data_IF_909191042374
#
_entry.id   IF_909191042374
#
_cell.length_a   1.000
_cell.length_b   1.000
_cell.length_c   1.000
_cell.angle_alpha   90.00
_cell.angle_beta   90.00
_cell.angle_gamma   90.00
#
_symmetry.space_group_name_H-M   'P 1'
#
loop_
_entity.id
_entity.type
_entity.pdbx_description
1 polymer ?
#
# COMPACT_ATOMS: atom_id res chain seq x y z
N UNK A 1 -39.16 -19.29 -15.99
CA UNK A 1 -38.22 -18.61 -16.22
C UNK A 1 -38.05 -17.14 -15.85
N UNK A 2 -39.65 -16.55 -16.22
CA UNK A 2 -40.06 -14.98 -15.79
C UNK A 2 -39.85 -14.62 -14.85
N UNK A 3 -39.54 -15.41 -13.56
CA UNK A 3 -39.93 -14.99 -12.09
C UNK A 3 -38.22 -14.72 -12.04
N UNK A 4 -37.44 -14.97 -12.04
CA UNK A 4 -35.86 -15.31 -11.84
C UNK A 4 -35.19 -14.02 -12.95
N UNK A 5 -35.78 -13.84 -14.12
CA UNK A 5 -35.29 -12.66 -14.49
C UNK A 5 -35.97 -11.05 -13.79
N UNK A 6 -36.86 -11.23 -13.31
CA UNK A 6 -37.53 -10.14 -12.77
C UNK A 6 -36.53 -9.62 -11.51
N UNK A 7 -36.21 -10.53 -10.71
CA UNK A 7 -35.52 -10.55 -9.41
C UNK A 7 -34.10 -10.20 -9.88
N UNK A 8 -34.04 -10.73 -10.43
CA UNK A 8 -32.33 -10.34 -11.52
C UNK A 8 -31.97 -9.14 -11.25
N UNK A 9 -33.30 -8.62 -12.20
CA UNK A 9 -33.21 -6.93 -12.88
C UNK A 9 -33.76 -6.26 -11.74
N UNK A 10 -34.05 -6.66 -10.50
CA UNK A 10 -34.76 -5.89 -9.63
C UNK A 10 -33.21 -5.62 -9.09
N UNK A 11 -31.66 -6.37 -8.70
CA UNK A 11 -31.07 -6.70 -8.00
C UNK A 11 -29.89 -5.71 -8.88
N UNK A 12 -30.11 -5.86 -10.20
CA UNK A 12 -29.12 -4.94 -11.38
C UNK A 12 -29.81 -3.52 -10.83
N UNK A 13 -30.92 -3.20 -10.87
CA UNK A 13 -31.70 -2.18 -10.76
C UNK A 13 -31.18 -1.69 -9.19
N UNK A 14 -31.30 -2.13 -8.42
CA UNK A 14 -30.75 -1.40 -7.02
C UNK A 14 -29.14 -1.27 -6.92
N UNK A 15 -28.60 -2.10 -7.65
CA UNK A 15 -27.41 -2.09 -7.52
C UNK A 15 -26.73 -0.55 -8.73
N UNK A 16 -27.56 -0.54 -9.36
CA UNK A 16 -27.71 0.81 -10.48
C UNK A 16 -28.01 1.93 -9.70
N UNK A 17 -29.10 2.11 -8.86
CA UNK A 17 -29.62 2.71 -8.11
C UNK A 17 -28.59 3.23 -7.37
N UNK A 18 -27.79 1.91 -6.33
CA UNK A 18 -26.62 2.66 -5.67
C UNK A 18 -25.72 2.99 -6.14
N UNK A 19 -25.34 2.41 -7.48
CA UNK A 19 -24.22 2.63 -8.45
C UNK A 19 -24.44 4.32 -8.96
N UNK A 20 -25.24 5.00 -8.52
CA UNK A 20 -25.12 6.43 -8.76
C UNK A 20 -24.60 7.45 -8.31
N UNK A 21 -23.99 8.41 -8.66
CA UNK A 21 -22.79 9.62 -8.19
C UNK A 21 -23.38 10.17 -6.85
N UNK A 22 -24.15 10.07 -5.88
CA UNK A 22 -24.63 10.66 -4.76
C UNK A 22 -24.33 9.37 -3.38
N UNK A 23 -24.29 7.89 -3.98
CA UNK A 23 -24.15 7.30 -2.91
C UNK A 23 -22.87 6.10 -3.04
N UNK A 24 -22.02 6.08 -4.12
CA UNK A 24 -20.53 6.13 -3.90
C UNK A 24 -19.57 6.17 -2.93
N UNK A 25 -19.95 7.71 -1.82
CA UNK A 25 -19.45 7.30 -0.59
C UNK A 25 -19.47 6.11 0.32
N UNK A 26 -20.73 5.65 0.57
CA UNK A 26 -21.09 4.88 1.22
C UNK A 26 -19.89 3.54 0.85
N UNK A 27 -20.47 3.06 -0.43
CA UNK A 27 -19.38 1.46 -0.70
C UNK A 27 -18.04 1.92 -0.96
N UNK A 28 -17.19 3.05 -1.30
CA UNK A 28 -15.98 3.29 -0.94
C UNK A 28 -15.36 3.30 -0.14
N UNK A 29 -15.97 3.98 0.89
CA UNK A 29 -15.68 3.55 2.79
C UNK A 29 -16.41 2.70 3.26
N UNK A 30 -17.06 1.79 2.64
CA UNK A 30 -17.33 0.25 3.20
C UNK A 30 -16.32 -0.50 3.13
N UNK A 31 -15.58 -0.52 2.11
CA UNK A 31 -14.98 -1.49 0.30
C UNK A 31 -13.50 -1.06 1.93
N UNK A 32 -12.82 0.27 1.67
CA UNK A 32 -11.87 0.99 2.57
C UNK A 32 -12.06 0.69 3.88
N UNK A 33 -12.81 0.36 4.58
CA UNK A 33 -12.71 0.07 6.28
C UNK A 33 -12.73 -0.91 6.45
N UNK A 34 -13.59 -1.86 5.65
CA UNK A 34 -13.29 -3.53 5.28
C UNK A 34 -11.97 -3.71 5.07
N UNK A 35 -11.26 -3.10 3.63
CA UNK A 35 -9.64 -3.58 3.40
C UNK A 35 -8.86 -3.30 4.40
N UNK A 36 -9.12 -1.83 5.19
CA UNK A 36 -8.27 -1.45 6.43
C UNK A 36 -8.47 -2.70 7.46
N UNK A 37 -9.68 -2.95 7.92
CA UNK A 37 -9.76 -3.96 8.97
C UNK A 37 -9.02 -5.38 8.62
N UNK A 38 -9.03 -5.46 7.46
CA UNK A 38 -8.93 -6.51 7.11
C UNK A 38 -7.48 -6.85 7.33
N UNK A 39 -6.40 -5.48 7.04
CA UNK A 39 -4.95 -5.03 6.85
C UNK A 39 -4.76 -5.03 8.16
N UNK A 40 -5.40 -4.28 9.03
CA UNK A 40 -5.27 -4.45 10.83
C UNK A 40 -5.68 -5.53 11.58
N UNK A 41 -6.31 -6.47 10.94
CA UNK A 41 -6.30 -8.03 11.26
C UNK A 41 -5.30 -8.78 10.80
N UNK A 42 -4.49 -8.73 9.99
CA UNK A 42 -3.09 -9.55 10.01
C UNK A 42 -2.33 -9.08 10.33
N UNK A 43 -1.79 -7.69 10.52
CA UNK A 43 -1.04 -7.01 11.06
C UNK A 43 -1.21 -7.46 12.59
N UNK A 44 -2.15 -7.28 13.30
CA UNK A 44 -2.55 -7.77 14.42
C UNK A 44 -1.84 -9.34 14.43
N UNK A 45 -2.23 -10.16 13.66
CA UNK A 45 -1.63 -11.89 13.81
C UNK A 45 -0.30 -11.68 13.94
N UNK A 46 0.43 -11.13 12.95
CA UNK A 46 1.54 -11.47 12.53
C UNK A 46 2.35 -11.14 13.74
N UNK A 47 1.91 -9.34 14.08
CA UNK A 47 2.45 -8.69 15.66
C UNK A 47 2.45 -9.58 16.85
N UNK A 48 1.58 -10.22 17.01
CA UNK A 48 0.95 -11.50 18.20
C UNK A 48 1.98 -12.33 18.09
N UNK A 49 2.00 -13.27 16.90
CA UNK A 49 3.20 -14.66 16.39
C UNK A 49 4.89 -13.52 16.73
N UNK A 50 4.62 -12.70 16.33
CA UNK A 50 6.01 -12.23 16.33
C UNK A 50 6.68 -11.92 18.07
N UNK A 51 5.62 -11.09 18.62
CA UNK A 51 5.72 -10.70 20.37
C UNK A 51 5.72 -11.75 21.16
N UNK A 52 5.06 -13.06 20.67
CA UNK A 52 5.42 -14.56 21.56
C UNK A 52 6.44 -14.96 22.16
N UNK A 53 7.61 -14.90 21.30
CA UNK A 53 8.95 -15.16 21.05
C UNK A 53 9.12 -16.27 20.41
N UNK A 54 7.91 -16.87 19.95
CA UNK A 54 8.09 -17.97 19.71
C UNK A 54 9.44 -18.22 18.31
N UNK A 55 9.57 -19.36 17.74
CA UNK A 55 10.46 -19.60 16.76
C UNK A 55 10.13 -19.19 15.36
N UNK A 56 10.71 -18.45 14.57
CA UNK A 56 10.04 -17.63 12.90
C UNK A 56 9.40 -19.17 12.83
N UNK A 57 8.30 -18.71 12.08
CA UNK A 57 7.11 -19.22 11.37
C UNK A 57 7.55 -20.31 10.83
N UNK A 58 7.27 -21.52 10.12
CA UNK A 58 8.01 -22.63 9.82
C UNK A 58 8.31 -22.25 7.96
N UNK A 59 7.22 -21.31 8.40
CA UNK A 59 6.78 -20.57 6.36
C UNK A 59 7.98 -20.21 6.48
N UNK A 60 8.18 -19.26 7.40
CA UNK A 60 9.69 -18.00 7.17
C UNK A 60 10.72 -18.67 6.86
N UNK A 61 11.25 -20.27 7.40
CA UNK A 61 12.59 -20.71 7.67
C UNK A 61 12.58 -21.21 5.98
N UNK A 62 11.44 -22.56 6.05
CA UNK A 62 11.67 -22.76 4.37
C UNK A 62 11.28 -22.11 3.35
N UNK A 63 10.64 -20.74 3.46
CA UNK A 63 10.81 -20.13 2.26
C UNK A 63 12.32 -19.14 2.28
N UNK A 64 12.82 -19.18 2.99
CA UNK A 64 14.20 -18.93 3.20
C UNK A 64 15.16 -19.36 2.53
N UNK A 65 15.47 -21.07 2.76
CA UNK A 65 16.34 -21.70 1.98
C UNK A 65 15.77 -21.92 0.43
N UNK A 66 14.38 -22.14 0.14
CA UNK A 66 14.23 -22.04 -1.19
C UNK A 66 14.43 -20.98 -2.14
N UNK A 67 14.23 -19.77 -1.11
CA UNK A 67 14.80 -18.09 -2.27
C UNK A 67 16.12 -18.47 -2.69
N UNK A 68 17.20 -19.13 -1.68
CA UNK A 68 18.30 -19.13 -1.49
C UNK A 68 18.87 -19.84 -2.69
N UNK A 69 18.30 -21.00 -2.89
CA UNK A 69 18.55 -21.74 -3.95
C UNK A 69 18.45 -21.27 -5.56
N UNK A 70 17.67 -20.72 -5.18
CA UNK A 70 17.11 -19.78 -6.67
C UNK A 70 17.62 -18.77 -7.23
N UNK A 71 18.46 -18.26 -6.78
CA UNK A 71 19.18 -17.25 -6.94
C UNK A 71 20.16 -17.37 -8.46
N UNK A 72 19.56 -16.32 -9.18
CA UNK A 72 21.14 -16.41 -10.38
C UNK A 72 21.84 -14.57 -10.17
N UNK A 73 22.66 -14.83 -10.74
CA UNK A 73 22.92 -13.26 -11.21
C UNK A 73 22.40 -12.36 -11.90
N UNK A 74 21.34 -12.52 -12.33
CA UNK A 74 20.65 -11.82 -13.62
C UNK A 74 18.97 -11.33 -12.57
N UNK A 75 18.44 -12.80 -12.15
CA UNK A 75 18.09 -12.68 -11.26
C UNK A 75 17.98 -11.76 -10.07
N UNK A 76 18.84 -11.39 -9.25
CA UNK A 76 19.31 -10.69 -8.13
C UNK A 76 19.29 -9.34 -8.73
N UNK A 77 20.30 -9.15 -10.31
CA UNK A 77 20.54 -7.73 -10.37
C UNK A 77 18.96 -7.15 -10.86
N UNK A 78 17.79 -7.99 -11.55
CA UNK A 78 16.63 -7.64 -10.97
C UNK A 78 15.77 -6.96 -10.03
N UNK A 79 16.33 -8.20 -8.86
CA UNK A 79 15.69 -7.55 -8.01
C UNK A 79 16.45 -6.59 -6.83
N UNK A 80 17.42 -6.30 -7.45
CA UNK A 80 18.61 -4.87 -6.79
C UNK A 80 17.77 -3.86 -7.58
N UNK A 81 17.56 -3.87 -9.03
CA UNK A 81 16.89 -2.57 -9.36
C UNK A 81 15.27 -2.54 -9.29
N UNK A 82 14.45 -3.49 -8.77
CA UNK A 82 13.22 -3.18 -8.32
C UNK A 82 13.21 -2.70 -6.66
N UNK A 83 14.38 -3.15 -5.73
CA UNK A 83 14.30 -2.87 -4.32
C UNK A 83 14.41 -1.77 -4.36
N UNK A 84 15.37 -0.93 -5.03
CA UNK A 84 15.79 0.39 -5.77
C UNK A 84 14.80 1.66 -5.17
N UNK A 85 13.73 1.15 -6.27
CA UNK A 85 12.29 1.76 -5.75
C UNK A 85 11.57 2.18 -4.82
N UNK A 86 11.92 0.99 -3.93
CA UNK A 86 11.18 1.28 -2.15
C UNK A 86 12.66 1.90 -1.63
N UNK A 87 13.54 1.86 -1.99
CA UNK A 87 14.48 2.72 -1.02
C UNK A 87 14.35 4.04 -0.51
N UNK A 88 14.65 4.34 0.56
CA UNK A 88 14.42 5.61 1.48
C UNK A 88 15.23 6.90 0.35
N UNK A 89 15.90 6.64 -0.63
CA UNK A 89 16.47 7.66 -1.14
C UNK A 89 15.21 7.65 -2.46
N UNK A 90 14.88 6.74 -3.01
CA UNK A 90 13.83 6.74 -4.12
C UNK A 90 12.42 7.52 -3.60
N UNK A 91 12.10 6.91 -2.20
CA UNK A 91 10.94 7.22 -1.45
C UNK A 91 11.19 8.74 -1.26
N UNK A 92 12.42 8.94 -0.69
CA UNK A 92 12.09 10.80 -0.69
C UNK A 92 12.38 11.84 -1.89
N UNK A 93 12.82 11.16 -2.70
CA UNK A 93 13.06 11.64 -3.99
C UNK A 93 11.54 12.12 -4.15
N UNK A 94 10.92 10.81 -4.84
CA UNK A 94 9.59 10.92 -5.13
C UNK A 94 8.45 11.69 -4.50
N UNK A 95 8.60 11.53 -2.87
CA UNK A 95 8.07 12.30 -2.17
C UNK A 95 8.11 14.28 -2.57
N UNK A 96 9.22 14.51 -2.16
CA UNK A 96 10.06 15.58 -2.92
C UNK A 96 9.27 16.10 -3.98
N UNK A 97 9.58 15.57 -5.25
CA UNK A 97 9.27 15.91 -6.74
C UNK A 97 7.04 15.88 -6.77
N UNK A 98 6.73 14.69 -5.57
CA UNK A 98 5.32 15.54 -5.23
C UNK A 98 5.01 16.50 -5.00
N UNK A 99 5.56 16.88 -3.81
CA UNK A 99 5.66 18.03 -2.90
C UNK A 99 5.74 19.23 -3.67
N UNK A 100 7.11 19.20 -4.60
CA UNK A 100 6.96 20.48 -5.29
C UNK A 100 6.18 20.82 -7.11
N UNK A 101 5.73 19.84 -7.65
CA UNK A 101 4.50 19.86 -8.78
C UNK A 101 3.30 20.39 -7.64
N UNK A 102 3.02 19.53 -6.24
CA UNK A 102 1.33 19.92 -6.01
C UNK A 102 1.51 21.16 -5.73
N UNK A 103 2.26 21.73 -4.59
CA UNK A 103 2.85 23.29 -4.25
C UNK A 103 2.90 23.94 -5.54
N UNK A 104 3.61 24.02 -6.55
CA UNK A 104 3.98 25.13 -7.25
C UNK A 104 3.09 25.28 -8.42
N UNK A 105 1.98 24.03 -8.40
CA UNK A 105 0.81 24.29 -9.15
C UNK A 105 -0.41 24.78 -8.40
N UNK A 106 -0.39 25.27 -6.92
CA UNK A 106 -1.30 25.71 -5.72
C UNK A 106 -2.13 24.13 -6.03
N UNK A 107 -1.96 23.07 -5.86
CA UNK A 107 -2.79 21.68 -6.18
C UNK A 107 -3.08 21.87 -4.23
N UNK A 108 -3.43 22.64 -3.47
CA UNK A 108 -3.70 22.31 -2.31
C UNK A 108 -4.35 21.62 -1.85
N UNK A 109 -5.14 20.82 -2.70
CA UNK A 109 -6.16 19.55 -1.76
C UNK A 109 -5.66 18.28 -2.48
N UNK A 110 -4.60 18.43 -3.21
CA UNK A 110 -3.64 17.05 -2.93
C UNK A 110 -2.05 17.08 -2.55
N UNK A 111 -1.97 18.29 -2.72
CA UNK A 111 -0.43 18.67 -1.67
C UNK A 111 -0.59 18.44 -0.02
N UNK A 112 -1.54 18.75 0.61
CA UNK A 112 -1.74 18.41 1.89
C UNK A 112 -1.75 16.69 1.98
N UNK A 113 -2.88 16.14 1.49
CA UNK A 113 -2.76 14.84 1.57
C UNK A 113 -1.08 13.63 1.48
N UNK A 114 -1.03 14.58 0.04
CA UNK A 114 0.55 13.68 -0.56
C UNK A 114 1.76 14.07 0.56
N UNK A 115 1.65 15.27 1.32
CA UNK A 115 2.89 15.55 2.36
C UNK A 115 2.10 14.52 3.52
N UNK A 116 0.77 14.39 4.12
CA UNK A 116 0.44 13.99 5.66
C UNK A 116 0.87 11.96 5.22
N UNK A 117 0.65 11.62 3.89
CA UNK A 117 0.84 10.26 3.66
C UNK A 117 2.29 10.09 3.91
N UNK A 118 3.16 10.48 2.70
CA UNK A 118 4.59 10.47 3.07
C UNK A 118 5.17 10.41 4.55
N UNK A 119 5.18 12.21 4.49
CA UNK A 119 5.50 11.91 6.09
C UNK A 119 4.86 11.02 6.96
N UNK A 120 3.71 10.87 7.37
CA UNK A 120 3.08 10.00 8.44
C UNK A 120 3.70 8.37 8.18
N UNK A 121 3.80 7.76 7.13
CA UNK A 121 4.19 6.73 7.06
C UNK A 121 5.75 6.38 7.72
N UNK A 122 6.48 7.48 7.30
CA UNK A 122 7.88 7.42 7.82
C UNK A 122 8.08 7.57 9.35
N UNK A 123 7.03 8.14 9.94
CA UNK A 123 6.79 8.21 11.74
C UNK A 123 6.04 6.85 11.79
N UNK A 124 4.84 6.52 11.16
CA UNK A 124 4.39 5.31 11.41
C UNK A 124 5.41 3.91 11.50
N UNK A 125 6.29 3.84 10.43
CA UNK A 125 7.64 2.60 10.33
C UNK A 125 8.35 3.11 11.56
N UNK A 126 8.88 3.93 11.58
CA UNK A 126 9.65 4.03 12.77
C UNK A 126 9.06 3.72 13.71
N UNK A 127 8.01 4.30 14.74
CA UNK A 127 7.39 3.85 16.04
C UNK A 127 7.34 2.14 15.69
N UNK A 128 6.62 1.53 14.79
CA UNK A 128 6.57 0.23 14.30
C UNK A 128 8.33 -0.77 14.55
N UNK A 129 8.93 0.08 14.06
CA UNK A 129 10.30 -0.85 14.17
C UNK A 129 10.73 -0.69 15.42
N UNK A 130 10.29 0.26 16.30
CA UNK A 130 11.22 0.56 17.65
C UNK A 130 9.76 -0.25 18.86
N UNK A 131 8.94 -0.54 18.22
CA UNK A 131 7.72 -1.04 19.14
C UNK A 131 8.25 -2.37 19.09
N UNK A 132 8.21 -3.61 17.60
CA UNK A 132 8.20 -4.86 17.99
C UNK A 132 9.75 -5.19 17.73
N UNK A 133 10.59 -4.68 17.26
CA UNK A 133 12.71 -4.63 17.51
C UNK A 133 12.93 -6.24 17.27
N UNK A 134 12.10 -6.87 16.33
CA UNK A 134 12.28 -7.64 15.61
C UNK A 134 13.99 -7.91 14.87
N UNK A 135 14.81 -8.70 15.30
CA UNK A 135 15.98 -9.14 14.49
C UNK A 135 16.17 -9.87 12.63
N UNK A 136 16.30 -8.86 12.09
CA UNK A 136 16.62 -9.73 10.60
C UNK A 136 17.36 -11.33 10.38
N UNK A 137 16.82 -11.24 9.57
CA UNK A 137 17.14 -13.12 8.60
C UNK A 137 18.32 -12.68 8.94
N UNK A 138 19.46 -13.91 9.78
CA UNK A 138 20.86 -14.11 9.31
C UNK A 138 20.89 -15.07 8.19
N UNK A 139 21.72 -14.56 7.09
CA UNK A 139 22.43 -15.16 6.24
C UNK A 139 24.54 -15.19 6.59
N UNK A 140 25.33 -16.45 6.00
CA UNK A 140 26.42 -16.07 5.87
C UNK A 140 27.22 -15.29 5.23
N UNK A 141 26.39 -15.12 3.98
CA UNK A 141 26.94 -14.19 2.70
C UNK A 141 25.51 -13.45 2.35
N UNK A 142 25.44 -12.39 3.14
CA UNK A 142 23.78 -11.38 2.95
C UNK A 142 24.51 -10.30 1.47
N UNK A 143 23.33 -10.21 0.60
CA UNK A 143 23.24 -9.55 -0.63
C UNK A 143 23.19 -8.42 -0.13
N UNK A 144 22.99 -7.99 1.14
CA UNK A 144 23.13 -6.45 1.21
C UNK A 144 22.42 -6.39 2.89
N UNK A 145 23.72 -5.24 3.43
CA UNK A 145 23.44 -5.31 4.64
C UNK A 145 22.54 -4.17 5.28
N UNK A 146 21.80 -4.32 6.34
CA UNK A 146 20.82 -3.40 6.69
C UNK A 146 20.59 -2.66 8.06
N UNK A 147 20.87 -2.43 8.90
CA UNK A 147 21.19 -2.07 10.03
C UNK A 147 19.93 -2.05 11.43
N UNK A 148 18.75 -1.52 10.41
CA UNK A 148 17.21 -1.39 11.20
C UNK A 148 16.77 -2.65 11.80
N UNK A 149 15.85 -2.79 12.42
CA UNK A 149 14.86 -3.65 12.86
C UNK A 149 14.22 -4.43 11.70
N UNK A 150 13.53 -5.67 11.84
CA UNK A 150 13.32 -6.65 10.65
C UNK A 150 11.90 -5.79 10.45
N UNK A 151 10.61 -5.68 11.17
CA UNK A 151 9.29 -5.60 11.38
C UNK A 151 9.32 -4.02 12.06
N UNK A 152 8.15 -4.08 10.54
CA UNK A 152 7.47 -4.63 9.57
C UNK A 152 8.81 -4.36 8.08
N UNK A 153 8.42 -4.55 7.01
CA UNK A 153 9.07 -3.95 6.06
C UNK A 153 9.05 -2.70 5.95
N UNK A 154 9.86 -1.76 5.80
CA UNK A 154 9.41 -0.20 5.30
C UNK A 154 9.33 0.02 4.05
N UNK A 155 10.42 -0.90 2.59
CA UNK A 155 9.91 -0.50 1.57
C UNK A 155 8.58 -1.41 0.90
N UNK A 156 8.51 -2.54 2.03
CA UNK A 156 6.94 -3.05 1.73
C UNK A 156 5.76 -2.04 1.69
N UNK A 157 6.00 -1.10 3.14
CA UNK A 157 4.84 -0.29 3.93
C UNK A 157 5.30 1.00 2.83
N UNK A 158 6.19 1.79 2.72
CA UNK A 158 6.06 2.86 1.79
C UNK A 158 5.85 2.89 -0.12
N UNK A 159 6.18 1.58 -0.17
CA UNK A 159 5.92 1.56 -1.80
C UNK A 159 4.00 0.89 -1.52
N UNK A 160 3.57 0.60 -0.81
CA UNK A 160 1.87 0.96 -0.85
C UNK A 160 1.47 2.15 -0.32
N UNK A 161 1.73 3.07 0.17
CA UNK A 161 1.64 4.67 0.66
C UNK A 161 1.70 5.11 -0.51
N UNK A 162 3.31 5.39 -1.05
CA UNK A 162 3.22 6.38 -1.96
C UNK A 162 2.94 5.94 -3.42
N UNK A 163 3.04 4.87 -4.12
CA UNK A 163 3.08 4.32 -4.86
C UNK A 163 1.31 4.31 -5.11
N UNK A 164 0.49 3.89 -4.24
CA UNK A 164 -0.77 3.79 -4.06
C UNK A 164 -1.51 5.34 -3.92
N UNK A 165 -0.94 6.74 -3.25
CA UNK A 165 -1.19 7.68 -3.43
C UNK A 165 -1.02 8.41 -4.90
N UNK A 166 -0.36 8.27 -5.59
CA UNK A 166 0.21 8.36 -6.76
C UNK A 166 -0.92 7.69 -7.69
N UNK A 167 -0.83 6.33 -7.62
CA UNK A 167 -2.33 5.97 -8.52
C UNK A 167 -3.18 6.10 -8.26
N UNK A 168 -3.85 6.97 -6.99
CA UNK A 168 -5.01 7.65 -6.91
C UNK A 168 -5.32 8.62 -7.28
N UNK A 169 -4.45 9.51 -7.21
CA UNK A 169 -4.37 10.94 -8.10
C UNK A 169 -4.24 10.55 -9.91
N UNK A 170 -3.56 9.80 -9.90
CA UNK A 170 -3.88 9.45 -11.36
C UNK A 170 -5.11 8.87 -11.86
N UNK A 171 -5.69 8.06 -10.71
CA UNK A 171 -7.30 7.37 -11.40
C UNK A 171 -7.63 8.11 -11.14
N UNK A 172 -8.07 9.96 -10.65
CA UNK A 172 -8.40 10.90 -10.56
C UNK A 172 -8.71 11.56 -11.94
N UNK A 173 -7.55 11.90 -12.49
CA UNK A 173 -7.06 12.53 -13.51
C UNK A 173 -7.64 11.65 -14.89
N UNK A 174 -7.74 10.15 -14.69
CA UNK A 174 -8.10 9.46 -16.13
C UNK A 174 -9.06 9.10 -16.26
N UNK A 175 -9.84 9.86 -17.70
CA UNK A 175 -11.14 9.36 -18.00
C UNK A 175 -11.36 7.87 -18.12
N UNK A 176 -10.98 6.97 -18.62
CA UNK A 176 -10.91 5.85 -18.78
C UNK A 176 -10.75 4.94 -18.16
N UNK A 177 -12.13 3.71 -18.35
CA UNK A 177 -11.81 2.97 -17.08
C UNK A 177 -10.73 2.06 -17.44
N UNK A 178 -10.45 1.97 -18.37
CA UNK A 178 -9.17 0.88 -19.36
C UNK A 178 -7.82 1.40 -18.31
N UNK A 179 -7.54 2.83 -18.55
CA UNK A 179 -6.74 3.39 -18.30
C UNK A 179 -6.38 3.53 -16.66
N UNK A 180 -7.55 3.63 -15.84
CA UNK A 180 -7.81 3.56 -14.43
C UNK A 180 -7.55 1.79 -13.68
N UNK A 181 -7.65 1.10 -14.65
CA UNK A 181 -7.38 -0.37 -14.55
C UNK A 181 -6.13 -0.56 -14.39
N UNK A 182 -5.05 0.17 -15.56
CA UNK A 182 -3.70 -0.20 -16.33
C UNK A 182 -2.92 0.37 -15.07
N UNK A 183 -3.12 1.60 -14.35
CA UNK A 183 -2.85 2.11 -13.74
C UNK A 183 -2.69 1.57 -12.07
N UNK A 184 -4.16 0.93 -11.49
CA UNK A 184 -3.84 0.30 -10.25
C UNK A 184 -2.92 -1.36 -10.42
N UNK A 185 -3.37 -1.77 -12.15
CA UNK A 185 -2.64 -3.19 -12.27
C UNK A 185 -1.18 -2.83 -12.43
N UNK A 186 -0.91 -1.98 -12.80
CA UNK A 186 0.72 -1.66 -12.87
C UNK A 186 1.56 -1.44 -11.31
N UNK A 187 0.84 -0.03 -10.56
CA UNK A 187 1.13 -0.02 -9.50
C UNK A 187 1.04 -1.23 -7.97
N UNK A 188 0.21 -2.38 -8.17
CA UNK A 188 -0.39 -2.92 -7.27
C UNK A 188 0.73 -4.39 -7.83
N UNK A 189 1.25 -4.64 -8.91
CA UNK A 189 2.54 -5.41 -9.73
C UNK A 189 3.92 -4.83 -9.17
N UNK A 190 3.94 -3.41 -9.15
CA UNK A 190 5.07 -2.87 -9.04
C UNK A 190 5.36 -2.93 -7.14
N UNK A 191 3.92 -2.93 -6.53
CA UNK A 191 4.45 -2.59 -5.22
C UNK A 191 4.84 -4.50 -4.65
N UNK A 192 3.93 -5.14 -5.29
CA UNK A 192 4.47 -6.58 -4.98
C UNK A 192 5.85 -7.19 -5.37
N UNK A 193 6.56 -6.26 -6.07
CA UNK A 193 7.69 -6.67 -6.84
C UNK A 193 8.38 -6.24 -5.62
N UNK A 194 8.20 -4.69 -5.20
CA UNK A 194 9.14 -4.22 -3.88
C UNK A 194 9.59 -5.29 -2.85
N UNK A 195 8.13 -5.45 -2.65
CA UNK A 195 7.35 -6.18 -1.63
C UNK A 195 8.72 -7.89 -1.96
N UNK A 196 8.54 -8.84 -2.62
CA UNK A 196 9.02 -9.69 -3.04
C UNK A 196 10.65 -9.20 -3.26
N UNK A 197 11.26 -8.75 -3.79
CA UNK A 197 12.73 -8.40 -3.75
C UNK A 197 13.08 -8.18 -2.65
N UNK A 198 12.76 -8.16 -0.97
CA UNK A 198 13.38 -7.72 -0.04
C UNK A 198 13.21 -9.50 0.48
N UNK A 199 12.39 -9.79 0.33
CA UNK A 199 12.57 -11.47 0.63
C UNK A 199 13.20 -12.34 0.03
N UNK A 200 13.85 -11.72 -1.48
CA UNK A 200 14.39 -12.53 -2.71
C UNK A 200 16.05 -12.00 -2.10
N UNK A 201 16.22 -10.99 -1.51
CA UNK A 201 17.65 -10.23 -1.03
C UNK A 201 17.77 -10.93 0.24
N UNK A 202 17.05 -11.37 0.95
CA UNK A 202 16.98 -12.02 2.74
C UNK A 202 17.13 -11.20 3.27
N UNK A 203 16.80 -10.10 2.92
CA UNK A 203 16.79 -8.73 4.60
C UNK A 203 15.35 -9.05 5.24
N UNK A 204 14.31 -9.97 4.93
CA UNK A 204 12.84 -9.64 5.53
C UNK A 204 12.59 -10.96 5.77
N UNK A 205 11.90 -11.39 6.50
CA UNK A 205 11.12 -12.47 6.55
C UNK A 205 9.72 -12.12 5.07
N UNK A 206 8.87 -13.47 4.99
CA UNK A 206 7.67 -13.01 4.48
C UNK A 206 6.72 -12.44 5.36
N UNK A 207 6.61 -12.22 6.43
CA UNK A 207 5.57 -11.88 7.58
C UNK A 207 5.55 -10.42 7.75
N UNK A 208 7.30 -9.90 7.52
CA UNK A 208 7.28 -8.44 7.54
C UNK A 208 6.76 -8.04 6.16
N UNK A 209 7.33 -8.27 5.32
CA UNK A 209 6.39 -8.24 3.96
C UNK A 209 5.09 -7.84 4.22
N UNK A 210 4.29 -8.70 4.52
CA UNK A 210 3.27 -8.65 4.34
C UNK A 210 2.30 -7.91 5.35
N UNK A 211 2.92 -8.11 6.51
CA UNK A 211 2.91 -7.02 7.86
C UNK A 211 3.13 -5.22 7.17
N UNK A 212 4.04 -5.09 6.29
CA UNK A 212 4.53 -3.61 5.45
C UNK A 212 3.66 -3.08 4.72
N UNK A 213 2.69 -4.39 3.74
CA UNK A 213 1.77 -4.41 2.93
C UNK A 213 0.46 -3.63 3.35
N UNK A 214 0.32 -4.73 4.78
CA UNK A 214 -1.02 -4.09 5.67
C UNK A 214 -1.12 -2.80 6.64
N UNK A 215 -0.36 -2.37 6.83
CA UNK A 215 0.26 -1.25 7.87
C UNK A 215 -0.15 0.19 6.31
N UNK A 216 0.47 -0.28 5.44
CA UNK A 216 0.68 0.50 4.59
C UNK A 216 -0.25 0.80 3.83
N UNK A 217 -1.54 -0.17 3.17
CA UNK A 217 -3.04 -0.07 3.35
C UNK A 217 -3.76 0.29 3.96
N UNK A 218 -3.63 -0.11 5.64
CA UNK A 218 -4.17 1.43 6.18
C UNK A 218 -4.00 2.19 6.47
N UNK A 219 -2.74 2.80 6.42
CA UNK A 219 -2.56 4.18 6.59
C UNK A 219 -3.06 4.71 5.10
N UNK A 220 -2.67 4.29 3.91
CA UNK A 220 -3.32 4.39 2.61
C UNK A 220 -4.59 4.77 2.25
N UNK A 221 -5.63 4.17 3.14
CA UNK A 221 -6.97 3.80 2.94
C UNK A 221 -7.54 5.17 4.04
N UNK A 222 -6.23 5.43 4.60
CA UNK A 222 -7.29 6.48 6.01
C UNK A 222 -6.55 7.49 4.89
N UNK A 223 -5.59 7.53 4.18
CA UNK A 223 -4.92 9.27 3.75
C UNK A 223 -6.21 9.25 2.38
N UNK A 224 -6.34 7.94 1.77
CA UNK A 224 -7.79 8.63 0.49
C UNK A 224 -8.95 9.27 1.20
N UNK A 225 -9.17 8.07 2.38
CA UNK A 225 -11.07 8.33 3.02
C UNK A 225 -10.79 10.21 3.32
N UNK A 226 -9.72 10.53 4.07
CA UNK A 226 -9.62 11.85 4.21
C UNK A 226 -9.73 12.83 3.14
N UNK A 227 -8.19 12.53 2.15
CA UNK A 227 -8.89 13.49 0.97
C UNK A 227 -9.93 13.37 0.18
N UNK A 228 -10.91 12.28 -0.14
CA UNK A 228 -12.05 12.10 -0.19
C UNK A 228 -12.92 13.31 0.53
N UNK A 229 -13.13 13.03 1.81
CA UNK A 229 -14.25 13.49 2.89
C UNK A 229 -13.76 15.34 2.63
N UNK A 230 -12.43 16.05 2.33
CA UNK A 230 -12.25 17.21 2.25
C UNK A 230 -12.54 17.61 0.71
N UNK A 231 -12.19 16.98 -0.74
CA UNK A 231 -12.54 17.26 -1.82
C UNK A 231 -13.80 17.38 -1.74
N UNK A 232 -14.98 15.91 -1.38
CA UNK A 232 -16.35 16.07 -0.96
C UNK A 232 -16.53 17.51 -0.90
N UNK A 233 -16.29 18.05 0.64
CA UNK A 233 -16.41 19.30 1.70
C UNK A 233 -16.61 20.59 0.22
N UNK A 234 -15.43 20.96 0.21
CA UNK A 234 -15.00 21.68 -1.30
C UNK A 234 -16.03 21.76 -2.18
N UNK A 235 -16.44 21.15 -3.15
CA UNK A 235 -17.34 21.09 -4.36
C UNK A 235 -18.59 21.28 -3.96
N UNK A 236 -19.28 20.98 -2.45
CA UNK A 236 -20.29 21.45 -1.83
C UNK A 236 -20.91 22.66 -1.44
N UNK A 237 -19.52 23.51 -0.79
CA UNK A 237 -19.52 25.11 -1.01
C UNK A 237 -19.39 25.59 -2.13
N UNK A 238 -18.99 25.11 -3.46
CA UNK A 238 -18.25 25.86 -4.72
C UNK A 238 -19.67 25.78 -5.12
N UNK A 239 -20.63 24.58 -4.94
CA UNK A 239 -22.13 24.71 -5.80
C UNK A 239 -22.89 25.21 -4.62
N UNK A 240 -23.02 25.88 -3.81
CA UNK A 240 -24.10 26.60 -2.71
C UNK A 240 -23.64 28.24 -3.38
N UNK A 241 -22.62 28.40 -3.80
CA UNK A 241 -22.55 30.14 -3.93
C UNK A 241 -22.43 30.28 -5.73
N UNK A 242 -22.52 29.51 -6.40
CA UNK A 242 -22.98 29.81 -7.69
C UNK A 242 -24.39 29.88 -7.75
#
# INVERSE_FOLDING_TARGET
MARLRSRYNRQLLWLRRHLTRGEYLGLHLTLGLLAAAGCLWSFGRIGEDISSNGPPLSIDQTAATTVHELRTPTLTMFFMIITALGSIEAIALVSLIGAVVFGTWRRWLLFGPWVIAAGGSVVLILLLKVLFTRPRPYFEQPLLLETSYSFPSGHAMEAVVLYGMLAYFAVLALRTWRARAAVVFGTSLLVLLIGFSRRYLGVHYLGDVVAGFAAGGVWLSTCITATEFVRRGAQRQGSRRA
#
